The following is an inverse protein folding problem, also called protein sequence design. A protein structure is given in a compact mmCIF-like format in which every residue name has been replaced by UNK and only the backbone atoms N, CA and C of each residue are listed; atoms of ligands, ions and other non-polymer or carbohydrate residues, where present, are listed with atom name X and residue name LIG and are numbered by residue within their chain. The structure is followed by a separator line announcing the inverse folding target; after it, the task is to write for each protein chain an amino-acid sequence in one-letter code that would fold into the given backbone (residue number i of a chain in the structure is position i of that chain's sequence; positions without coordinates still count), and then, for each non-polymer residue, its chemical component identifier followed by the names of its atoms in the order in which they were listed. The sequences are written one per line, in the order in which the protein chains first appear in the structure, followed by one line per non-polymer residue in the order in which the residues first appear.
data_IF_323191625212
#
_entry.id   IF_323191625212
#
_cell.length_a   1.000
_cell.length_b   1.000
_cell.length_c   1.000
_cell.angle_alpha   90.00
_cell.angle_beta   90.00
_cell.angle_gamma   90.00
#
_symmetry.space_group_name_H-M   'P 1'
#
loop_
_entity.id
_entity.type
_entity.pdbx_description
1 polymer ?
#
# COMPACT_ATOMS: atom_id res chain seq x y z
N UNK A 1 -0.93 -13.67 46.13
CA UNK A 1 -0.69 -14.85 45.40
C UNK A 1 0.34 -15.38 44.24
N UNK A 2 0.34 -16.00 44.45
CA UNK A 2 1.93 -16.49 43.61
C UNK A 2 1.56 -16.86 42.01
N UNK A 3 1.84 -16.62 41.08
CA UNK A 3 1.03 -16.68 39.31
C UNK A 3 3.13 -16.83 38.92
N UNK A 4 2.76 -18.15 38.46
CA UNK A 4 4.54 -18.49 37.70
C UNK A 4 3.69 -18.78 35.89
N UNK A 5 4.45 -18.27 35.25
CA UNK A 5 4.07 -18.09 33.79
C UNK A 5 5.52 -18.69 33.23
N UNK A 6 5.89 -19.97 32.36
CA UNK A 6 7.05 -20.08 31.76
C UNK A 6 7.10 -20.06 30.20
N UNK A 7 8.02 -18.82 29.59
CA UNK A 7 7.87 -19.59 28.14
C UNK A 7 9.10 -20.29 27.55
N UNK A 8 8.87 -21.11 26.52
CA UNK A 8 9.81 -22.01 26.08
C UNK A 8 10.05 -21.82 24.60
N UNK A 9 10.99 -21.51 24.19
CA UNK A 9 11.76 -21.25 22.86
C UNK A 9 12.96 -22.02 22.71
N UNK A 10 12.97 -22.62 21.40
CA UNK A 10 14.13 -23.01 20.94
C UNK A 10 15.25 -22.46 20.47
N UNK A 11 14.69 -20.94 20.16
CA UNK A 11 15.72 -20.11 19.13
C UNK A 11 16.12 -19.22 20.31
N UNK A 12 17.14 -19.36 20.35
CA UNK A 12 18.12 -18.09 21.10
C UNK A 12 18.37 -16.51 21.22
N UNK A 13 17.82 -16.28 19.83
CA UNK A 13 17.79 -14.70 19.94
C UNK A 13 16.48 -14.31 20.98
N UNK A 14 15.28 -15.25 20.42
CA UNK A 14 14.09 -14.54 21.28
C UNK A 14 14.39 -15.19 22.89
N UNK A 15 14.77 -15.82 22.99
CA UNK A 15 15.21 -15.89 24.82
C UNK A 15 15.81 -15.24 25.08
N UNK A 16 17.06 -14.14 24.93
CA UNK A 16 17.78 -13.47 24.80
C UNK A 16 16.86 -12.11 25.12
N UNK A 17 16.13 -11.56 24.29
CA UNK A 17 15.51 -10.66 23.52
C UNK A 17 14.13 -10.82 25.08
N UNK A 18 13.62 -11.61 24.95
CA UNK A 18 12.53 -12.19 26.01
C UNK A 18 13.20 -11.54 27.63
N UNK A 19 14.39 -12.15 28.09
CA UNK A 19 15.26 -11.90 29.09
C UNK A 19 15.72 -9.79 28.99
N UNK A 20 15.95 -9.69 28.02
CA UNK A 20 16.21 -8.26 28.45
C UNK A 20 15.40 -7.39 28.66
N UNK A 21 13.89 -7.47 28.22
CA UNK A 21 12.73 -7.05 27.65
C UNK A 21 12.29 -6.88 29.62
N UNK A 22 12.61 -8.21 30.07
CA UNK A 22 11.75 -8.64 31.47
C UNK A 22 13.05 -7.76 32.14
N UNK A 23 13.92 -7.64 32.28
CA UNK A 23 15.00 -6.38 33.29
C UNK A 23 14.17 -5.21 33.10
N UNK A 24 13.82 -4.73 32.32
CA UNK A 24 12.94 -3.31 32.48
C UNK A 24 11.78 -3.25 32.44
N UNK A 25 11.21 -4.67 32.86
CA UNK A 25 9.62 -4.75 33.36
C UNK A 25 8.92 -3.91 34.00
N UNK A 26 8.20 -3.26 33.87
CA UNK A 26 7.52 -2.40 34.95
C UNK A 26 6.48 -2.81 35.69
N UNK A 27 6.78 -3.73 35.94
CA UNK A 27 6.18 -4.60 37.17
C UNK A 27 6.63 -5.00 38.15
N UNK A 28 6.21 -5.04 39.31
CA UNK A 28 6.92 -4.82 40.66
C UNK A 28 6.89 -6.39 41.30
N UNK A 29 7.95 -6.87 42.01
CA UNK A 29 7.81 -8.21 42.73
C UNK A 29 7.21 -9.33 41.28
N UNK A 30 8.17 -8.92 40.21
CA UNK A 30 8.39 -9.98 39.14
C UNK A 30 10.06 -11.12 39.88
N UNK A 31 10.14 -12.06 39.76
CA UNK A 31 11.61 -12.86 39.36
C UNK A 31 11.54 -14.08 38.49
N UNK A 32 12.58 -13.83 37.91
CA UNK A 32 12.98 -13.85 36.40
C UNK A 32 14.17 -15.03 36.77
N UNK A 33 13.66 -16.43 35.72
CA UNK A 33 15.12 -17.28 36.08
C UNK A 33 14.65 -17.73 34.58
N UNK A 34 16.23 -18.61 34.04
CA UNK A 34 15.84 -19.00 32.75
C UNK A 34 16.87 -20.48 33.07
N UNK A 35 16.57 -21.60 32.32
CA UNK A 35 17.45 -22.87 32.32
C UNK A 35 17.16 -23.28 30.72
N UNK A 36 18.20 -23.83 30.80
CA UNK A 36 18.00 -24.68 28.93
C UNK A 36 18.06 -26.33 29.53
N UNK A 37 16.62 -26.84 28.50
CA UNK A 37 16.55 -28.55 28.76
C UNK A 37 16.25 -28.66 27.44
N UNK A 38 17.34 -29.50 26.94
CA UNK A 38 17.23 -30.09 25.72
C UNK A 38 17.46 -29.21 24.67
N UNK A 39 16.20 -29.17 23.63
CA UNK A 39 16.62 -28.09 22.82
C UNK A 39 15.48 -26.64 23.09
N UNK A 40 15.42 -26.61 23.94
CA UNK A 40 14.38 -25.34 24.48
C UNK A 40 15.38 -24.51 25.70
N UNK A 41 14.98 -22.90 25.18
CA UNK A 41 15.37 -22.63 26.85
C UNK A 41 13.69 -22.32 27.56
N UNK A 42 14.10 -22.71 28.73
CA UNK A 42 12.29 -21.92 29.54
C UNK A 42 13.08 -20.85 30.41
N UNK A 43 12.03 -19.78 30.31
CA UNK A 43 11.97 -18.04 30.55
C UNK A 43 11.18 -18.51 32.18
N UNK A 44 11.59 -18.53 33.10
CA UNK A 44 9.70 -18.77 34.21
C UNK A 44 9.93 -17.65 35.06
N UNK A 45 9.02 -17.00 35.04
CA UNK A 45 8.51 -15.81 35.27
C UNK A 45 7.73 -15.94 36.73
N UNK A 46 7.79 -15.16 38.12
CA UNK A 46 7.67 -15.82 38.88
C UNK A 46 6.52 -14.17 39.79
N UNK A 47 5.36 -13.88 39.71
CA UNK A 47 5.11 -12.57 40.27
C UNK A 47 4.48 -13.03 41.51
N UNK A 48 4.57 -11.80 42.42
CA UNK A 48 4.13 -12.26 43.83
C UNK A 48 3.29 -10.92 44.21
N UNK A 49 2.77 -10.46 43.48
CA UNK A 49 1.98 -8.95 43.22
C UNK A 49 0.98 -9.24 43.67
N UNK A 50 -0.27 -8.04 44.14
CA UNK A 50 -1.39 -8.14 44.24
C UNK A 50 -2.48 -8.10 43.20
N UNK A 51 -2.06 -7.23 41.81
CA UNK A 51 -2.40 -7.56 40.69
C UNK A 51 -2.20 -8.57 39.52
N UNK A 52 -2.90 -9.87 39.58
CA UNK A 52 -2.62 -10.31 38.62
C UNK A 52 -3.14 -10.40 37.35
N UNK A 53 -4.15 -9.32 36.74
CA UNK A 53 -4.73 -9.37 35.58
C UNK A 53 -3.43 -8.35 34.94
N UNK A 54 -3.25 -7.17 35.90
CA UNK A 54 -2.23 -6.40 35.26
C UNK A 54 -1.26 -6.89 34.57
N UNK A 55 -0.25 -7.85 35.67
CA UNK A 55 0.86 -8.51 35.33
C UNK A 55 0.12 -9.68 34.11
N UNK A 56 -0.63 -10.08 33.99
CA UNK A 56 -1.14 -10.91 32.80
C UNK A 56 -1.31 -9.71 31.57
N UNK A 57 -1.41 -9.10 31.75
CA UNK A 57 -1.87 -7.80 30.28
C UNK A 57 -0.67 -7.51 29.85
N UNK A 58 0.47 -6.75 30.81
CA UNK A 58 1.43 -6.42 30.43
C UNK A 58 2.52 -7.32 29.78
N UNK A 59 2.37 -9.12 30.32
CA UNK A 59 3.42 -10.00 29.99
C UNK A 59 2.75 -10.37 28.36
N UNK A 60 1.30 -10.05 28.13
CA UNK A 60 0.93 -10.55 27.19
C UNK A 60 1.36 -9.80 26.09
N UNK A 61 0.79 -8.25 26.43
CA UNK A 61 1.80 -7.22 25.28
C UNK A 61 2.87 -7.70 24.86
N UNK A 62 3.73 -7.93 26.08
CA UNK A 62 5.25 -8.12 25.96
C UNK A 62 5.53 -9.18 24.68
N UNK A 63 4.78 -10.42 25.01
CA UNK A 63 4.71 -11.48 23.92
C UNK A 63 4.61 -11.20 22.37
N UNK A 64 3.31 -10.31 22.49
CA UNK A 64 2.52 -9.99 21.39
C UNK A 64 3.36 -9.13 20.75
N UNK A 65 4.36 -8.08 21.02
CA UNK A 65 5.72 -7.61 20.30
C UNK A 65 6.82 -8.48 19.89
N UNK A 66 6.66 -9.46 20.77
CA UNK A 66 8.23 -10.93 20.40
C UNK A 66 7.62 -11.10 18.98
N UNK A 67 6.08 -12.14 19.31
CA UNK A 67 5.85 -12.20 18.17
C UNK A 67 5.72 -11.63 16.78
N UNK A 68 5.54 -10.74 16.66
CA UNK A 68 5.72 -10.01 16.01
C UNK A 68 7.17 -9.10 14.93
N UNK A 69 8.26 -9.34 16.17
CA UNK A 69 9.83 -8.89 15.78
C UNK A 69 10.51 -10.52 15.44
N UNK A 70 9.87 -11.24 15.51
CA UNK A 70 10.31 -12.94 15.35
C UNK A 70 9.43 -14.14 14.04
N UNK A 71 8.29 -13.64 14.19
CA UNK A 71 7.47 -14.68 13.80
C UNK A 71 7.05 -13.76 12.26
N UNK A 72 6.54 -12.54 12.55
CA UNK A 72 5.70 -11.75 11.60
C UNK A 72 6.38 -11.96 10.31
N UNK A 73 7.84 -11.79 9.91
CA UNK A 73 8.21 -11.82 8.72
C UNK A 73 8.54 -12.97 7.67
N UNK A 74 8.62 -14.53 9.08
CA UNK A 74 8.10 -15.53 8.30
C UNK A 74 7.12 -16.26 7.96
N UNK A 75 6.15 -15.60 8.28
CA UNK A 75 4.95 -15.65 7.99
C UNK A 75 4.45 -15.10 6.70
N UNK A 76 4.77 -13.83 6.86
CA UNK A 76 4.21 -13.07 5.91
C UNK A 76 5.11 -14.07 4.65
N UNK A 77 5.98 -14.23 4.63
CA UNK A 77 7.15 -14.73 3.44
C UNK A 77 6.26 -16.08 3.27
N UNK A 78 5.95 -16.73 4.22
CA UNK A 78 5.52 -17.83 3.63
C UNK A 78 3.79 -18.03 3.93
N UNK A 79 3.16 -16.89 3.53
CA UNK A 79 1.87 -16.70 2.76
C UNK A 79 2.25 -16.10 1.69
N UNK A 80 2.86 -15.71 1.47
CA UNK A 80 3.36 -15.23 -0.35
C UNK A 80 3.68 -16.14 -0.82
N UNK A 81 4.53 -17.46 -0.13
CA UNK A 81 5.38 -18.30 -1.06
C UNK A 81 4.11 -19.75 -0.90
N UNK A 82 3.37 -19.87 -0.05
CA UNK A 82 2.28 -20.89 -0.43
C UNK A 82 1.07 -20.05 -1.39
N UNK A 83 0.65 -18.80 -1.18
CA UNK A 83 -0.86 -18.67 -1.72
C UNK A 83 -0.63 -18.15 -2.56
N UNK A 84 0.83 -17.57 -3.21
CA UNK A 84 1.00 -17.34 -4.53
C UNK A 84 2.62 -17.42 -4.94
N UNK A 85 2.75 -19.08 -5.35
CA UNK A 85 3.75 -19.98 -5.84
C UNK A 85 3.92 -19.43 -7.46
N UNK A 86 3.88 -18.85 -7.93
CA UNK A 86 3.68 -18.56 -9.48
C UNK A 86 4.01 -17.48 -9.57
N UNK A 87 4.37 -16.46 -8.76
CA UNK A 87 5.41 -15.33 -9.16
C UNK A 87 6.63 -15.75 -8.99
N UNK A 88 7.80 -14.88 -9.31
CA UNK A 88 8.72 -14.90 -9.65
C UNK A 88 9.61 -14.91 -8.15
N UNK A 89 10.74 -15.24 -7.70
CA UNK A 89 11.26 -14.85 -6.72
C UNK A 89 11.68 -13.29 -5.94
N UNK A 90 11.81 -12.87 -7.29
CA UNK A 90 12.08 -10.88 -7.45
C UNK A 90 10.60 -10.45 -7.14
N UNK A 91 9.35 -10.90 -7.87
CA UNK A 91 8.04 -10.13 -7.82
C UNK A 91 7.86 -10.78 -6.41
N UNK A 92 7.90 -11.72 -5.30
CA UNK A 92 7.46 -12.17 -4.10
C UNK A 92 7.96 -11.29 -3.50
N UNK A 93 9.91 -10.77 -3.73
CA UNK A 93 10.76 -9.79 -2.85
C UNK A 93 9.81 -8.44 -2.83
N UNK A 94 9.36 -7.98 -3.73
CA UNK A 94 8.22 -6.53 -3.92
C UNK A 94 7.65 -7.00 -2.78
N UNK A 95 6.82 -8.06 -3.71
CA UNK A 95 5.27 -8.21 -2.74
C UNK A 95 5.89 -7.96 -1.18
N UNK A 96 6.30 -9.01 -0.75
CA UNK A 96 7.46 -8.59 0.74
C UNK A 96 7.54 -6.71 0.88
N UNK A 97 8.16 -6.61 0.52
CA UNK A 97 8.38 -5.27 0.66
C UNK A 97 7.22 -4.36 1.13
N UNK A 98 6.14 -4.27 -0.29
CA UNK A 98 5.19 -4.04 0.00
C UNK A 98 4.49 -4.36 1.33
N UNK A 99 4.01 -5.44 1.61
CA UNK A 99 3.53 -5.25 2.90
C UNK A 99 4.10 -4.78 3.97
N UNK A 100 5.60 -4.81 4.28
CA UNK A 100 6.12 -4.16 5.53
C UNK A 100 5.85 -2.68 5.43
N UNK A 101 5.98 -2.26 4.36
CA UNK A 101 5.19 -0.84 3.98
C UNK A 101 4.06 -0.39 4.07
N UNK A 102 3.22 -1.40 4.22
CA UNK A 102 1.61 -1.01 4.14
C UNK A 102 0.96 -1.45 5.58
N UNK A 103 1.78 -1.90 6.38
CA UNK A 103 0.92 -2.20 7.85
C UNK A 103 0.92 -0.70 8.50
N UNK A 104 -0.19 -0.19 8.83
CA UNK A 104 -0.48 1.29 8.89
C UNK A 104 -0.42 0.69 10.80
N UNK A 105 -0.46 1.85 11.11
CA UNK A 105 -0.35 1.88 13.17
C UNK A 105 -1.50 1.19 13.14
N UNK A 106 -2.94 2.01 12.50
CA UNK A 106 -4.26 1.08 12.87
C UNK A 106 -4.09 -0.72 12.90
N UNK A 107 -3.49 -0.89 12.16
CA UNK A 107 -3.32 -2.24 11.43
C UNK A 107 -2.12 -3.34 12.69
N UNK A 108 -1.19 -2.13 12.98
CA UNK A 108 -0.47 -3.09 14.14
C UNK A 108 -0.87 -2.61 15.40
N UNK A 109 -1.82 -1.47 15.93
CA UNK A 109 -2.66 -1.52 16.87
C UNK A 109 -3.45 -3.10 17.10
N UNK A 110 -4.38 -3.05 16.16
CA UNK A 110 -5.41 -4.29 15.86
C UNK A 110 -4.37 -6.03 16.25
N UNK A 111 -3.33 -6.01 15.18
CA UNK A 111 -2.77 -7.24 15.23
C UNK A 111 -2.05 -7.30 16.90
N UNK A 112 -1.25 -6.33 17.12
CA UNK A 112 -1.04 -6.34 19.06
C UNK A 112 -1.96 -6.67 19.90
N UNK A 113 -3.26 -6.07 20.10
CA UNK A 113 -4.50 -6.41 20.43
C UNK A 113 -5.05 -7.94 20.57
N UNK A 114 -5.55 -8.50 19.04
CA UNK A 114 -5.42 -9.96 18.67
C UNK A 114 -4.73 -10.68 19.45
N UNK A 115 -2.72 -10.95 19.52
CA UNK A 115 -2.05 -11.21 19.83
C UNK A 115 -2.13 -11.70 21.16
N UNK A 116 -2.37 -10.01 21.81
CA UNK A 116 -2.43 -10.16 23.73
C UNK A 116 -3.42 -10.71 24.17
N UNK A 117 -4.75 -10.86 23.34
CA UNK A 117 -5.77 -10.71 23.18
C UNK A 117 -5.72 -12.43 24.02
N UNK A 118 -5.32 -13.35 23.00
CA UNK A 118 -4.96 -14.61 22.83
C UNK A 118 -3.86 -15.10 23.78
N UNK A 119 -2.76 -14.98 24.32
CA UNK A 119 -1.76 -14.60 25.60
C UNK A 119 -2.47 -14.65 26.80
N UNK A 120 -3.09 -13.70 27.33
CA UNK A 120 -4.04 -13.41 28.24
C UNK A 120 -4.76 -14.49 28.27
N UNK A 121 -6.08 -14.83 27.41
CA UNK A 121 -6.77 -15.96 27.73
C UNK A 121 -6.12 -17.34 28.07
N UNK A 122 -5.10 -17.48 27.47
CA UNK A 122 -4.32 -18.77 27.14
C UNK A 122 -3.49 -18.87 28.53
N UNK A 123 -3.09 -17.74 29.57
CA UNK A 123 -2.31 -17.75 30.64
C UNK A 123 -3.34 -17.65 32.01
N UNK A 124 -4.84 -17.26 31.43
CA UNK A 124 -5.64 -17.56 32.47
C UNK A 124 -5.54 -18.45 33.15
N UNK A 125 -5.43 -20.08 32.13
CA UNK A 125 -5.76 -20.95 32.49
C UNK A 125 -4.51 -21.93 32.49
N UNK A 126 -3.68 -21.30 31.77
CA UNK A 126 -1.86 -22.47 31.27
C UNK A 126 -1.26 -21.48 32.64
N UNK A 127 -0.11 -22.82 32.81
CA UNK A 127 1.37 -22.03 33.52
C UNK A 127 2.37 -21.87 32.22
N UNK A 128 2.21 -22.69 31.79
CA UNK A 128 3.53 -22.60 30.53
C UNK A 128 2.85 -22.33 28.78
N UNK A 129 3.93 -22.05 28.36
CA UNK A 129 4.08 -22.01 26.49
C UNK A 129 4.90 -21.97 25.88
N UNK A 130 4.73 -23.10 24.74
CA UNK A 130 5.34 -22.81 23.69
C UNK A 130 5.79 -22.05 22.26
N UNK A 131 6.46 -21.36 22.10
CA UNK A 131 6.12 -20.31 21.35
C UNK A 131 5.61 -20.63 20.04
N UNK A 132 6.74 -21.58 19.52
CA UNK A 132 6.21 -22.35 17.91
C UNK A 132 4.73 -22.98 17.94
N UNK A 133 4.55 -23.64 18.91
CA UNK A 133 3.35 -24.19 19.42
C UNK A 133 2.22 -23.63 19.17
N UNK A 134 2.42 -22.36 19.77
CA UNK A 134 1.39 -21.17 20.19
C UNK A 134 1.00 -20.84 18.70
N UNK A 135 2.08 -19.77 18.48
CA UNK A 135 1.92 -19.06 17.02
C UNK A 135 1.42 -20.33 16.14
N UNK A 136 1.44 -21.29 15.77
CA UNK A 136 1.05 -22.11 14.86
C UNK A 136 -0.36 -22.63 14.74
N UNK A 137 -1.04 -22.76 16.17
CA UNK A 137 -2.28 -23.82 16.73
C UNK A 137 -3.02 -22.69 16.99
N UNK A 138 -2.73 -21.34 18.01
CA UNK A 138 -3.58 -20.33 18.55
C UNK A 138 -3.88 -19.32 18.07
N UNK A 139 -2.33 -18.37 16.98
CA UNK A 139 -2.95 -17.15 16.27
C UNK A 139 -3.34 -17.19 14.98
N UNK A 140 -4.26 -18.17 14.69
CA UNK A 140 -5.38 -18.37 13.60
C UNK A 140 -5.63 -17.18 13.27
N UNK A 141 -6.40 -15.99 14.36
CA UNK A 141 -7.09 -14.72 13.86
C UNK A 141 -5.98 -13.85 13.13
N UNK A 142 -4.64 -14.14 13.69
CA UNK A 142 -3.61 -13.24 13.47
C UNK A 142 -3.18 -13.49 12.08
N UNK A 143 -2.91 -14.77 12.12
CA UNK A 143 -2.80 -15.08 10.54
C UNK A 143 -3.39 -14.67 9.60
N UNK A 144 -4.66 -15.06 9.70
CA UNK A 144 -5.71 -14.43 8.82
C UNK A 144 -5.73 -13.00 8.51
N UNK A 145 -5.38 -12.14 9.33
CA UNK A 145 -5.43 -10.34 9.32
C UNK A 145 -3.98 -10.65 8.39
N UNK A 146 -2.78 -11.01 8.52
CA UNK A 146 -1.46 -11.46 7.95
C UNK A 146 -2.02 -11.05 6.33
N UNK A 147 -3.18 -12.74 6.16
CA UNK A 147 -3.24 -13.06 5.05
C UNK A 147 -3.89 -12.15 3.89
N UNK A 148 -4.99 -11.19 4.80
CA UNK A 148 -5.79 -9.99 4.14
C UNK A 148 -4.80 -8.74 4.09
N UNK A 149 -3.86 -8.86 4.40
CA UNK A 149 -2.54 -7.61 4.03
C UNK A 149 -2.09 -7.93 3.26
N UNK A 150 -0.96 -9.43 3.09
CA UNK A 150 -0.84 -9.98 2.05
C UNK A 150 -1.31 -10.25 0.75
N UNK A 151 -2.99 -10.21 0.59
CA UNK A 151 -3.62 -9.69 -0.58
C UNK A 151 -3.92 -8.49 -1.26
N UNK A 152 -4.01 -7.56 -0.42
CA UNK A 152 -3.88 -6.43 -0.80
C UNK A 152 -2.63 -5.76 -1.21
N UNK A 153 -2.15 -6.21 -0.88
CA UNK A 153 -0.39 -6.07 -0.99
C UNK A 153 -0.11 -6.67 -2.71
N UNK A 154 -0.16 -7.68 -2.96
CA UNK A 154 -0.64 -8.53 -3.94
C UNK A 154 -1.42 -8.09 -5.11
N UNK A 155 -2.53 -7.76 -4.59
CA UNK A 155 -3.62 -6.82 -5.65
C UNK A 155 -3.06 -5.54 -6.12
N UNK A 156 -1.91 -4.76 -5.40
CA UNK A 156 -1.72 -3.17 -5.36
C UNK A 156 -0.58 -3.42 -6.21
N UNK A 157 0.30 -4.62 -6.18
CA UNK A 157 0.87 -4.94 -6.77
C UNK A 157 1.08 -5.38 -8.53
N UNK A 158 -0.22 -6.23 -8.95
CA UNK A 158 -0.60 -6.78 -10.03
C UNK A 158 -0.99 -5.18 -10.94
N UNK A 159 -1.57 -4.44 -9.87
CA UNK A 159 -2.23 -3.23 -10.78
C UNK A 159 -0.75 -2.22 -11.11
N UNK A 160 -0.14 -2.10 -10.25
CA UNK A 160 0.96 -1.14 -10.19
C UNK A 160 1.88 -1.97 -11.56
N UNK A 161 2.15 -3.60 -11.37
CA UNK A 161 2.58 -3.72 -12.67
C UNK A 161 1.80 -3.97 -13.94
N UNK A 162 0.97 -3.85 -13.87
CA UNK A 162 0.02 -3.98 -15.38
C UNK A 162 -0.40 -2.22 -16.15
N UNK A 163 -0.29 -1.37 -14.98
CA UNK A 163 -0.18 -0.36 -15.61
C UNK A 163 0.65 0.20 -16.34
N UNK A 164 2.12 -0.03 -15.38
CA UNK A 164 3.93 -0.21 -16.13
C UNK A 164 3.77 -0.45 -17.39
N UNK A 165 3.90 -2.10 -17.21
CA UNK A 165 3.23 -2.46 -18.63
C UNK A 165 2.34 -1.98 -20.02
N UNK A 166 1.33 -1.09 -19.02
CA UNK A 166 1.05 -0.61 -20.31
C UNK A 166 1.20 0.50 -20.97
N UNK A 167 1.43 1.63 -20.10
CA UNK A 167 2.16 2.69 -20.24
C UNK A 167 3.66 2.58 -21.02
N UNK A 168 4.15 1.69 -20.98
CA UNK A 168 5.77 1.08 -21.44
C UNK A 168 4.83 0.44 -23.02
N UNK A 169 3.91 -0.01 -23.33
CA UNK A 169 3.54 -0.56 -24.29
C UNK A 169 3.17 0.87 -25.38
N UNK A 170 2.41 1.81 -24.69
CA UNK A 170 2.37 3.56 -25.19
C UNK A 170 3.26 3.78 -25.48
N UNK A 171 4.46 4.35 -24.56
CA UNK A 171 5.36 4.40 -25.27
C UNK A 171 6.57 4.31 -26.27
N UNK A 172 6.21 2.82 -26.51
CA UNK A 172 7.18 2.03 -27.47
C UNK A 172 5.92 2.37 -29.14
N UNK A 173 4.65 2.11 -28.86
CA UNK A 173 4.05 2.86 -29.80
C UNK A 173 4.17 3.94 -30.50
N UNK A 174 4.59 5.36 -29.62
CA UNK A 174 4.84 6.13 -29.89
C UNK A 174 6.23 6.85 -30.57
N UNK A 175 7.43 5.60 -29.82
CA UNK A 175 8.25 5.91 -30.66
C UNK A 175 8.12 5.35 -31.73
N UNK A 176 7.76 4.24 -32.62
CA UNK A 176 7.87 3.46 -33.57
C UNK A 176 6.83 4.34 -34.72
N UNK A 177 6.01 4.81 -34.25
CA UNK A 177 5.03 5.00 -34.97
C UNK A 177 5.07 6.51 -35.67
N UNK A 178 5.21 7.18 -36.88
CA UNK A 178 5.25 8.67 -37.24
C UNK A 178 4.16 9.06 -36.47
N UNK A 179 4.88 10.55 -36.36
CA UNK A 179 4.00 11.81 -35.96
C UNK A 179 2.95 12.25 -37.16
N UNK A 180 1.53 11.90 -36.74
CA UNK A 180 0.68 12.42 -37.43
C UNK A 180 0.61 14.31 -37.48
N UNK A 181 0.76 14.83 -36.28
CA UNK A 181 0.68 16.48 -36.22
C UNK A 181 1.76 17.24 -35.61
N UNK A 182 2.10 18.42 -35.64
CA UNK A 182 3.40 19.27 -35.24
C UNK A 182 3.31 19.51 -34.06
N UNK A 183 2.33 19.90 -33.39
CA UNK A 183 1.94 20.52 -32.45
C UNK A 183 0.48 20.26 -31.62
N UNK A 184 -0.03 19.90 -30.78
CA UNK A 184 -1.11 19.74 -30.31
C UNK A 184 -1.07 20.49 -28.98
N UNK A 185 -1.98 21.33 -28.26
CA UNK A 185 -2.40 21.83 -26.82
C UNK A 185 -3.34 21.29 -26.64
N UNK A 186 -3.06 20.72 -24.83
CA UNK A 186 -4.13 19.98 -24.07
C UNK A 186 -4.56 20.89 -22.78
N UNK A 187 -5.43 22.00 -23.43
CA UNK A 187 -6.39 22.29 -22.00
C UNK A 187 -6.66 21.63 -20.66
N UNK A 188 -6.03 21.38 -19.30
CA UNK A 188 -6.54 20.56 -18.05
C UNK A 188 -6.73 21.40 -17.31
N UNK A 189 -8.13 21.35 -17.03
CA UNK A 189 -9.12 22.39 -16.14
C UNK A 189 -9.97 21.03 -15.45
N UNK A 190 -10.47 21.58 -13.83
CA UNK A 190 -11.28 20.70 -12.85
C UNK A 190 -11.04 19.04 -13.60
N UNK A 191 -10.20 18.42 -13.76
CA UNK A 191 -10.06 17.06 -13.94
C UNK A 191 -10.46 17.09 -15.63
N UNK A 192 -10.82 17.70 -16.65
CA UNK A 192 -11.26 17.98 -17.47
C UNK A 192 -10.40 18.31 -18.74
N UNK A 193 -10.15 18.07 -19.98
CA UNK A 193 -9.25 17.75 -21.67
C UNK A 193 -10.16 18.61 -22.05
N UNK A 194 -9.14 19.26 -22.96
CA UNK A 194 -9.84 20.11 -23.60
C UNK A 194 -8.69 19.91 -24.75
N UNK A 195 -8.38 19.31 -26.37
CA UNK A 195 -7.75 19.50 -26.90
C UNK A 195 -8.06 20.68 -28.37
N UNK A 196 -6.87 21.03 -28.54
CA UNK A 196 -6.54 22.18 -29.41
C UNK A 196 -5.63 22.10 -30.89
N UNK A 197 -6.21 22.20 -32.47
CA UNK A 197 -5.22 21.88 -33.11
C UNK A 197 -3.50 23.47 -33.00
N UNK A 198 -2.44 23.32 -33.83
CA UNK A 198 -2.39 23.82 -33.78
C UNK A 198 -2.44 25.17 -34.07
N UNK A 199 -3.07 25.57 -34.88
CA UNK A 199 -4.16 27.11 -34.93
C UNK A 199 -4.74 27.32 -33.74
N UNK A 200 -4.57 26.92 -32.87
CA UNK A 200 -5.74 27.05 -31.38
C UNK A 200 -7.52 26.55 -31.91
N UNK A 201 -7.56 25.88 -32.65
CA UNK A 201 -8.84 25.38 -33.03
C UNK A 201 -9.15 23.77 -32.23
N UNK A 202 -10.21 23.86 -31.61
CA UNK A 202 -11.13 23.41 -30.96
C UNK A 202 -10.66 21.24 -32.10
N UNK A 203 -10.15 20.13 -31.29
CA UNK A 203 -10.22 18.71 -32.01
C UNK A 203 -11.82 18.71 -31.62
N UNK A 204 -12.58 17.96 -32.05
CA UNK A 204 -13.67 17.17 -31.93
C UNK A 204 -13.75 16.16 -32.35
N UNK A 205 -14.24 15.76 -31.48
CA UNK A 205 -14.33 13.98 -30.51
C UNK A 205 -14.88 13.24 -32.00
N UNK A 206 -16.28 14.00 -32.97
CA UNK A 206 -16.58 13.17 -33.83
C UNK A 206 -16.18 13.03 -35.19
N UNK A 207 -14.56 13.45 -34.99
CA UNK A 207 -13.79 13.53 -36.44
C UNK A 207 -13.11 11.91 -36.03
N UNK A 208 -12.49 11.43 -34.95
CA UNK A 208 -11.90 10.52 -34.44
C UNK A 208 -12.70 9.00 -34.39
N UNK A 209 -13.94 9.04 -33.99
CA UNK A 209 -15.04 7.99 -33.68
C UNK A 209 -15.48 7.12 -34.97
N UNK A 210 -14.82 7.02 -36.32
CA UNK A 210 -15.21 6.22 -37.37
C UNK A 210 -14.64 5.02 -37.01
N UNK A 211 -14.72 4.51 -36.25
CA UNK A 211 -14.02 2.90 -36.60
C UNK A 211 -14.59 2.39 -34.60
N UNK A 212 -15.10 2.77 -34.32
CA UNK A 212 -15.84 2.47 -33.08
C UNK A 212 -17.23 2.08 -32.55
N UNK A 213 -17.42 1.20 -33.22
CA UNK A 213 -19.07 1.54 -33.65
C UNK A 213 -19.75 0.31 -32.40
N UNK A 214 -18.84 -0.26 -31.78
CA UNK A 214 -19.21 -1.24 -30.90
C UNK A 214 -19.22 -1.03 -29.50
N UNK A 215 -19.27 0.70 -28.81
CA UNK A 215 -18.87 0.67 -27.41
C UNK A 215 -19.99 1.64 -27.04
N UNK A 216 -21.24 1.47 -27.30
CA UNK A 216 -22.52 2.29 -27.16
C UNK A 216 -22.79 2.06 -25.97
N UNK A 217 -22.51 1.96 -24.93
CA UNK A 217 -22.66 1.68 -23.52
C UNK A 217 -21.94 2.07 -22.42
N UNK A 218 -20.30 2.61 -22.55
CA UNK A 218 -19.12 3.14 -22.01
C UNK A 218 -19.51 4.09 -22.13
N UNK A 219 -19.61 5.13 -21.36
CA UNK A 219 -19.53 6.84 -21.38
C UNK A 219 -17.99 7.38 -20.66
N UNK A 220 -17.32 7.61 -21.94
CA UNK A 220 -15.85 7.64 -21.84
C UNK A 220 -15.89 9.60 -21.30
N UNK A 221 -14.86 9.24 -20.29
CA UNK A 221 -14.54 11.11 -19.66
C UNK A 221 -13.52 11.85 -20.87
N UNK A 222 -13.81 12.87 -20.39
CA UNK A 222 -13.00 13.84 -21.34
C UNK A 222 -11.10 13.39 -21.75
N UNK A 223 -10.73 13.26 -20.70
CA UNK A 223 -9.24 12.19 -20.41
C UNK A 223 -9.40 11.20 -21.30
N UNK A 224 -10.18 9.93 -21.34
CA UNK A 224 -10.06 9.21 -22.38
C UNK A 224 -9.86 9.40 -23.76
N UNK A 225 -10.97 10.42 -24.24
CA UNK A 225 -11.05 11.25 -25.20
C UNK A 225 -9.88 11.91 -25.95
N UNK A 226 -9.78 12.14 -24.76
CA UNK A 226 -7.95 13.24 -25.03
C UNK A 226 -6.99 12.37 -25.07
N UNK A 227 -6.64 10.88 -24.50
CA UNK A 227 -5.73 10.12 -24.78
C UNK A 227 -5.73 9.11 -25.95
N UNK A 228 -6.64 8.82 -26.31
CA UNK A 228 -7.11 8.40 -27.26
C UNK A 228 -7.21 9.18 -28.85
N UNK A 229 -7.13 10.05 -28.27
CA UNK A 229 -6.73 11.60 -29.71
C UNK A 229 -5.43 11.47 -29.91
N UNK A 230 -4.92 11.88 -28.67
CA UNK A 230 -3.44 12.18 -28.47
C UNK A 230 -2.60 10.64 -29.25
N UNK A 231 -2.94 9.32 -28.90
CA UNK A 231 -2.58 8.57 -29.85
C UNK A 231 -2.67 8.50 -30.81
N UNK A 232 -3.87 8.84 -31.46
CA UNK A 232 -4.19 8.72 -33.10
C UNK A 232 -3.62 9.77 -33.58
N UNK A 233 -3.18 11.29 -33.33
CA UNK A 233 -2.07 12.36 -33.95
C UNK A 233 -1.29 11.96 -33.79
N UNK A 234 -0.59 11.60 -32.68
CA UNK A 234 0.70 11.23 -32.50
C UNK A 234 1.87 12.63 -32.53
N UNK A 235 1.35 13.62 -32.08
CA UNK A 235 1.72 14.99 -31.90
C UNK A 235 3.77 14.78 -31.53
N UNK A 236 4.88 15.75 -32.60
CA UNK A 236 5.78 16.05 -31.92
C UNK A 236 6.02 16.61 -30.85
N UNK A 237 4.58 17.54 -30.60
CA UNK A 237 5.05 18.56 -29.35
C UNK A 237 3.27 18.51 -28.31
N UNK A 238 3.38 18.08 -27.47
CA UNK A 238 2.47 18.11 -26.80
C UNK A 238 2.43 19.70 -25.91
N UNK A 239 1.71 20.12 -25.93
CA UNK A 239 1.52 21.55 -25.32
C UNK A 239 0.56 21.07 -24.25
N UNK A 240 0.85 21.10 -22.60
CA UNK A 240 -0.75 20.90 -21.85
C UNK A 240 -0.26 22.49 -20.95
N UNK A 241 -1.16 22.74 -20.88
CA UNK A 241 -1.85 24.30 -20.43
C UNK A 241 -2.35 23.61 -19.06
N UNK A 242 -1.74 23.59 -17.91
CA UNK A 242 -2.46 22.90 -16.91
C UNK A 242 -3.20 24.43 -16.08
N UNK A 243 -4.18 24.30 -15.69
CA UNK A 243 -4.73 25.81 -15.42
C UNK A 243 -4.96 25.04 -13.78
N UNK A 244 -4.89 23.61 -13.43
CA UNK A 244 -5.09 23.41 -11.80
C UNK A 244 -3.68 22.76 -11.49
N UNK A 245 -3.83 21.35 -10.73
CA UNK A 245 -3.01 20.60 -10.10
C UNK A 245 -2.76 19.72 -10.57
N UNK A 246 -1.63 19.81 -11.33
CA UNK A 246 -1.39 18.31 -11.56
C UNK A 246 -1.72 16.77 -10.82
N UNK A 247 -2.34 15.50 -11.79
CA UNK A 247 -2.94 14.85 -11.07
C UNK A 247 -2.13 13.29 -11.78
N UNK A 248 -2.88 12.21 -11.96
CA UNK A 248 -2.63 11.12 -12.28
C UNK A 248 -2.54 10.96 -14.04
N UNK A 249 -3.65 11.23 -14.31
CA UNK A 249 -3.76 11.50 -15.73
C UNK A 249 -2.49 12.45 -16.27
N UNK A 250 -2.22 13.87 -16.15
CA UNK A 250 -1.23 14.15 -16.48
C UNK A 250 0.24 13.56 -16.54
N UNK A 251 0.34 13.11 -15.06
CA UNK A 251 1.37 12.22 -14.92
C UNK A 251 1.33 10.85 -15.97
N UNK A 252 0.49 10.54 -16.33
CA UNK A 252 0.26 9.29 -17.34
C UNK A 252 0.97 10.40 -18.55
N UNK A 253 0.57 10.94 -19.03
CA UNK A 253 0.94 11.95 -20.37
C UNK A 253 2.13 12.11 -20.49
N UNK A 254 2.74 12.69 -19.43
CA UNK A 254 4.00 13.06 -18.91
C UNK A 254 5.09 11.47 -19.43
N UNK A 255 5.01 10.55 -18.96
CA UNK A 255 5.27 8.89 -18.68
C UNK A 255 4.93 8.64 -19.89
N UNK A 256 4.06 8.90 -20.64
CA UNK A 256 3.74 8.31 -22.26
C UNK A 256 4.37 8.83 -23.32
N UNK A 257 4.25 10.02 -23.70
CA UNK A 257 4.64 11.44 -24.47
C UNK A 257 6.38 11.63 -24.38
N UNK A 258 6.72 11.52 -22.71
CA UNK A 258 8.38 11.67 -22.58
C UNK A 258 9.01 13.17 -23.27
N UNK A 259 10.04 13.31 -23.62
CA UNK A 259 10.42 14.45 -23.63
C UNK A 259 9.78 15.56 -25.29
N UNK A 260 8.40 14.81 -25.68
CA UNK A 260 7.58 15.32 -26.38
C UNK A 260 6.45 16.29 -25.35
N UNK A 261 6.33 15.98 -24.42
CA UNK A 261 5.62 16.91 -23.37
C UNK A 261 6.16 18.27 -23.22
N UNK A 262 5.19 19.94 -23.15
CA UNK A 262 5.99 21.13 -22.57
C UNK A 262 4.95 21.39 -21.40
N UNK A 263 4.71 21.39 -20.56
CA UNK A 263 3.64 22.16 -19.39
C UNK A 263 4.05 23.80 -19.52
N UNK A 264 2.63 23.83 -19.32
CA UNK A 264 2.61 25.65 -19.37
C UNK A 264 1.39 26.28 -18.47
N UNK A 265 1.91 27.54 -17.98
CA UNK A 265 0.82 27.64 -17.01
C UNK A 265 0.45 29.13 -16.35
N UNK A 266 1.41 30.31 -17.69
CA UNK A 266 1.17 31.22 -18.05
C UNK A 266 0.94 31.92 -19.26
N UNK A 267 0.69 31.72 -20.05
CA UNK A 267 0.66 31.74 -21.59
C UNK A 267 -0.80 32.43 -21.52
N UNK A 268 -1.30 33.36 -22.63
CA UNK A 268 -2.80 34.15 -22.86
C UNK A 268 -3.43 32.54 -22.76
N UNK A 269 -3.38 31.68 -23.37
CA UNK A 269 -5.00 30.12 -23.04
C UNK A 269 -4.84 30.03 -21.31
N UNK A 270 -3.77 29.86 -21.24
CA UNK A 270 -3.95 29.87 -19.56
C UNK A 270 -4.65 30.99 -18.73
N UNK A 271 -3.89 32.27 -19.19
CA UNK A 271 -4.96 33.04 -18.57
C UNK A 271 -6.32 33.58 -18.47
N UNK A 272 -6.63 33.18 -20.35
CA UNK A 272 -8.22 32.88 -20.53
C UNK A 272 -9.29 32.06 -19.82
N UNK A 273 -8.44 30.68 -19.68
CA UNK A 273 -9.40 29.97 -19.38
C UNK A 273 -9.40 29.77 -17.58
N UNK A 274 -8.40 30.61 -16.52
CA UNK A 274 -8.23 31.02 -15.56
C UNK A 274 -9.08 31.81 -15.15
N UNK A 275 -9.59 32.98 -16.22
CA UNK A 275 -10.61 34.32 -15.94
C UNK A 275 -11.96 33.67 -15.99
N UNK A 276 -12.24 32.43 -16.71
CA UNK A 276 -13.55 31.83 -16.95
C UNK A 276 -13.98 31.51 -15.55
N UNK A 277 -13.11 31.11 -14.81
CA UNK A 277 -13.37 30.42 -13.60
C UNK A 277 -14.27 31.52 -12.56
N UNK A 278 -13.38 32.66 -12.82
CA UNK A 278 -13.74 34.15 -11.73
C UNK A 278 -15.26 34.25 -12.33
N UNK A 279 -15.77 34.55 -13.35
CA UNK A 279 -17.04 34.86 -13.73
C UNK A 279 -18.36 33.60 -13.53
N UNK A 280 -18.28 32.50 -13.18
CA UNK A 280 -19.16 31.59 -12.50
C UNK A 280 -18.99 31.77 -10.91
N UNK A 281 -18.11 31.84 -10.14
CA UNK A 281 -17.67 32.48 -8.96
C UNK A 281 -18.78 32.73 -8.71
N UNK A 282 -18.26 34.35 -9.40
CA UNK A 282 -19.41 35.71 -8.86
C UNK A 282 -21.21 35.48 -9.01
N UNK A 283 -20.92 34.92 -10.04
CA UNK A 283 -22.65 34.71 -10.28
C UNK A 283 -23.29 33.07 -9.29
N UNK A 284 -22.67 32.44 -8.29
CA UNK A 284 -22.94 31.90 -7.08
C UNK A 284 -23.38 32.56 -6.20
N UNK A 285 -22.38 33.95 -5.77
CA UNK A 285 -22.59 34.43 -4.83
C UNK A 285 -24.08 35.93 -4.43
N UNK A 286 -24.46 35.82 -6.09
CA UNK A 286 -25.85 36.38 -6.50
C UNK A 286 -27.25 35.87 -6.08
N UNK A 287 -27.32 34.81 -5.71
CA UNK A 287 -28.62 33.86 -5.40
C UNK A 287 -28.85 33.50 -3.94
#
# INVERSE_FOLDING_TARGET
MLKTICVKTNNKEISKYLLKELEYFEVQSIHVSSYKFKVYTNVIIHYKGKNIELFLNKISTLLAYLIIDFYEPSIIQNLINTNYFYFSTEEKKDIYNLCLTNIDFKTSISIINIISEAFYEYFFYNKYVVLDGFVNFRLKNYIKELDTVVDMCVNKFIIDREYNEFVSLLKAYIQTTPSNADAIHLIYKNQNSILLDNSKNAIQYNDILINSKYLSDISFSSNDYALNSLLTLLPKKLYIHLIDVEDDFISTLKRIFGNRVYICTECDLCALYKSQTSKYNLNRLKN
#
